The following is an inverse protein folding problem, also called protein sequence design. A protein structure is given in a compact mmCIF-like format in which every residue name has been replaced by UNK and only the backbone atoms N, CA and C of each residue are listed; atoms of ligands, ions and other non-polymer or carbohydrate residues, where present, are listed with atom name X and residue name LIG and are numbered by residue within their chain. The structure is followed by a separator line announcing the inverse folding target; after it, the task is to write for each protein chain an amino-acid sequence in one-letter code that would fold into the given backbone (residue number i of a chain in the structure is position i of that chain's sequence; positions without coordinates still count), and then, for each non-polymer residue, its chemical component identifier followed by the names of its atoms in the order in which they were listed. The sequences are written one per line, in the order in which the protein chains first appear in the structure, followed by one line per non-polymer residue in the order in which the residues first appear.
data_IF_422458314559
#
_entry.id   IF_422458314559
#
_cell.length_a   1.000
_cell.length_b   1.000
_cell.length_c   1.000
_cell.angle_alpha   90.00
_cell.angle_beta   90.00
_cell.angle_gamma   90.00
#
_symmetry.space_group_name_H-M   'P 1'
#
loop_
_entity.id
_entity.type
_entity.pdbx_description
1 polymer ?
2 polymer ?
3 polymer ?
4 non-polymer ?
#
loop_
_entity_poly.entity_id
_entity_poly.type
_entity_poly.pdbx_seq_one_letter_code
_entity_poly.pdbx_strand_id
1 'polyribonucleotide' 'GACUAAGUUCGGCAUCAAUAUGGUGACCUCCCGGGAGCGGGGGACCACCAGGUUGCCUAAGGAGGGGUGAACCGGCCCAGGUCGGAAACGGAGCAGGUCAAAACUCCCGUGCUGAUCAGUAGUUA' ?
#
# COMPACT_ATOMS: atom_id res chain seq x y z
N UNK B 13 -22.26 30.15 48.23
CA UNK B 13 -21.24 30.32 47.19
C UNK B 13 -20.52 29.02 46.86
N UNK B 14 -20.69 28.01 47.72
CA UNK B 14 -20.13 26.69 47.48
C UNK B 14 -21.20 25.81 46.83
N UNK B 15 -21.59 26.18 45.60
CA UNK B 15 -22.56 25.43 44.83
C UNK B 15 -21.95 24.95 43.50
N UNK B 16 -22.36 23.78 43.04
CA UNK B 16 -21.88 23.27 41.76
C UNK B 16 -22.43 24.08 40.59
N UNK B 17 -21.62 24.25 39.56
CA UNK B 17 -22.05 24.96 38.35
C UNK B 17 -22.71 23.97 37.42
N UNK B 18 -23.54 24.48 36.52
CA UNK B 18 -24.14 23.67 35.45
C UNK B 18 -24.43 24.53 34.23
N UNK B 19 -23.76 24.20 33.13
CA UNK B 19 -24.01 24.85 31.86
C UNK B 19 -25.00 24.02 31.05
N UNK B 20 -25.75 24.65 30.14
CA UNK B 20 -26.72 23.94 29.31
C UNK B 20 -26.03 23.12 28.23
N UNK B 21 -24.80 23.51 27.92
CA UNK B 21 -23.95 22.74 27.02
C UNK B 21 -23.83 21.31 27.50
N UNK B 22 -23.78 21.13 28.81
CA UNK B 22 -23.62 19.81 29.42
C UNK B 22 -24.71 18.82 28.98
N UNK B 23 -25.84 19.33 28.51
CA UNK B 23 -27.00 18.48 28.27
C UNK B 23 -27.42 18.48 26.82
N UNK B 24 -26.76 19.32 26.01
CA UNK B 24 -27.15 19.51 24.63
C UNK B 24 -26.74 18.37 23.71
N UNK B 25 -27.73 17.68 23.14
CA UNK B 25 -27.43 16.52 22.31
C UNK B 25 -26.80 16.85 20.94
N UNK B 26 -26.83 18.12 20.55
CA UNK B 26 -26.20 18.56 19.31
C UNK B 26 -24.80 19.10 19.53
N UNK B 27 -24.16 18.64 20.60
CA UNK B 27 -22.79 19.06 20.92
C UNK B 27 -21.96 17.83 21.27
N UNK B 28 -20.69 17.85 20.87
CA UNK B 28 -19.80 16.75 21.18
C UNK B 28 -19.24 16.90 22.57
N UNK B 29 -18.81 15.78 23.14
CA UNK B 29 -18.10 15.76 24.40
C UNK B 29 -17.01 16.85 24.44
N UNK B 30 -16.36 17.08 23.31
CA UNK B 30 -15.32 18.10 23.25
C UNK B 30 -15.93 19.49 23.22
N UNK B 31 -17.22 19.57 22.93
CA UNK B 31 -17.91 20.86 22.87
C UNK B 31 -18.55 21.18 24.21
N UNK B 32 -18.39 20.27 25.18
CA UNK B 32 -18.91 20.50 26.52
C UNK B 32 -19.68 19.36 27.14
N UNK B 33 -20.56 18.73 26.37
CA UNK B 33 -21.55 17.78 26.89
C UNK B 33 -21.00 16.81 27.94
N UNK B 34 -21.78 16.56 28.99
CA UNK B 34 -21.32 15.75 30.12
C UNK B 34 -22.05 14.41 30.26
N UNK B 35 -23.12 14.26 29.50
CA UNK B 35 -23.91 13.03 29.56
C UNK B 35 -24.06 12.35 28.20
N UNK B 36 -24.24 11.01 28.19
CA UNK B 36 -24.46 10.26 26.96
C UNK B 36 -25.57 10.86 26.10
N UNK B 37 -25.39 10.86 24.78
CA UNK B 37 -26.35 11.44 23.86
C UNK B 37 -27.75 10.87 24.02
N UNK B 38 -27.81 9.56 24.25
CA UNK B 38 -29.07 8.84 24.42
C UNK B 38 -29.95 9.47 25.50
N UNK B 39 -29.31 9.95 26.56
CA UNK B 39 -30.02 10.55 27.68
C UNK B 39 -30.12 12.08 27.55
N UNK B 40 -29.34 12.64 26.63
CA UNK B 40 -29.28 14.10 26.47
C UNK B 40 -30.48 14.64 25.72
N UNK B 41 -30.54 15.97 25.59
CA UNK B 41 -31.67 16.61 24.91
C UNK B 41 -31.20 17.69 23.94
N UNK B 42 -32.15 18.19 23.15
CA UNK B 42 -31.85 19.21 22.15
C UNK B 42 -32.02 20.62 22.70
N UNK B 43 -30.97 21.41 22.54
CA UNK B 43 -30.96 22.83 22.92
C UNK B 43 -31.58 23.14 24.27
N UNK B 44 -31.07 22.53 25.35
CA UNK B 44 -31.63 22.88 26.65
C UNK B 44 -31.23 24.30 26.99
N UNK B 45 -32.14 25.03 27.64
CA UNK B 45 -31.85 26.39 28.06
C UNK B 45 -31.70 26.47 29.57
N UNK B 46 -30.83 27.37 30.02
CA UNK B 46 -30.56 27.56 31.44
C UNK B 46 -31.88 27.74 32.18
N UNK B 47 -32.79 28.46 31.53
CA UNK B 47 -34.14 28.64 32.04
C UNK B 47 -34.84 27.29 32.25
N UNK B 48 -34.91 26.49 31.18
CA UNK B 48 -35.49 25.16 31.21
C UNK B 48 -34.85 24.33 32.33
N UNK B 49 -33.53 24.40 32.39
CA UNK B 49 -32.77 23.71 33.41
C UNK B 49 -33.17 24.13 34.84
N UNK B 50 -33.15 25.43 35.10
CA UNK B 50 -33.55 25.95 36.40
C UNK B 50 -34.94 25.48 36.77
N UNK B 51 -35.85 25.57 35.80
CA UNK B 51 -37.25 25.25 36.05
C UNK B 51 -37.50 23.80 36.43
N UNK B 52 -36.82 22.87 35.77
CA UNK B 52 -37.05 21.46 36.06
C UNK B 52 -36.33 21.03 37.34
N UNK B 53 -35.27 21.73 37.68
CA UNK B 53 -34.54 21.45 38.92
C UNK B 53 -35.30 21.97 40.11
N UNK B 54 -35.65 23.25 40.06
CA UNK B 54 -36.41 23.90 41.11
C UNK B 54 -37.69 23.12 41.37
N UNK B 55 -38.40 22.77 40.31
CA UNK B 55 -39.69 22.12 40.43
C UNK B 55 -39.65 20.77 41.14
N UNK B 56 -38.46 20.19 41.26
CA UNK B 56 -38.36 18.96 42.02
C UNK B 56 -38.04 19.28 43.48
N UNK B 57 -37.80 20.55 43.76
CA UNK B 57 -37.52 20.98 45.12
C UNK B 57 -36.05 21.19 45.40
N UNK B 58 -35.28 21.39 44.34
CA UNK B 58 -33.87 21.69 44.50
C UNK B 58 -33.73 23.17 44.70
N UNK B 59 -32.75 23.56 45.48
CA UNK B 59 -32.41 24.96 45.60
C UNK B 59 -31.55 25.32 44.41
N UNK B 60 -32.10 26.11 43.50
CA UNK B 60 -31.34 26.55 42.34
C UNK B 60 -31.47 28.05 42.10
N UNK B 61 -30.39 28.67 41.62
CA UNK B 61 -30.48 30.05 41.20
C UNK B 61 -29.81 30.25 39.85
N UNK B 62 -30.41 31.12 39.04
CA UNK B 62 -30.08 31.23 37.64
C UNK B 62 -29.22 32.46 37.33
N UNK B 63 -28.08 32.24 36.70
CA UNK B 63 -27.23 33.34 36.27
C UNK B 63 -27.39 33.60 34.76
N UNK B 64 -28.40 34.41 34.43
CA UNK B 64 -28.77 34.74 33.05
C UNK B 64 -27.64 35.22 32.16
N UNK B 65 -26.58 35.74 32.75
CA UNK B 65 -25.53 36.38 31.96
C UNK B 65 -24.16 35.74 32.03
N UNK B 66 -24.09 34.48 32.45
CA UNK B 66 -22.84 33.75 32.36
C UNK B 66 -22.87 32.96 31.06
N UNK B 67 -21.75 32.95 30.35
CA UNK B 67 -21.63 32.17 29.12
C UNK B 67 -20.69 30.99 29.33
N UNK B 68 -20.89 29.93 28.56
CA UNK B 68 -19.96 28.82 28.64
C UNK B 68 -18.68 29.25 27.94
N UNK B 69 -17.54 28.93 28.51
CA UNK B 69 -16.26 29.26 27.88
C UNK B 69 -16.14 28.63 26.49
N UNK B 70 -16.58 27.37 26.40
CA UNK B 70 -16.55 26.62 25.15
C UNK B 70 -17.71 27.01 24.25
N UNK B 71 -18.60 27.85 24.75
CA UNK B 71 -19.73 28.24 23.91
C UNK B 71 -19.31 29.43 23.10
N UNK B 72 -19.72 29.40 21.83
CA UNK B 72 -19.23 30.29 20.79
C UNK B 72 -20.38 31.14 20.21
N UNK B 73 -21.60 30.62 20.32
CA UNK B 73 -22.79 31.25 19.76
C UNK B 73 -23.28 32.44 20.59
N UNK B 74 -22.92 33.66 20.19
CA UNK B 74 -23.21 34.85 20.98
C UNK B 74 -24.67 35.23 21.15
N UNK B 75 -25.60 34.44 20.61
CA UNK B 75 -27.01 34.81 20.77
C UNK B 75 -27.68 34.11 21.96
N UNK B 76 -28.62 34.84 22.55
CA UNK B 76 -29.22 34.56 23.86
C UNK B 76 -29.66 33.10 24.15
N UNK B 77 -30.07 32.34 23.14
CA UNK B 77 -30.63 31.02 23.44
C UNK B 77 -29.60 30.02 23.96
N UNK B 78 -28.32 30.41 23.94
CA UNK B 78 -27.26 29.53 24.43
C UNK B 78 -26.48 30.13 25.60
N UNK B 79 -26.84 31.34 26.02
CA UNK B 79 -26.19 31.95 27.18
C UNK B 79 -26.84 31.39 28.42
N UNK B 80 -26.17 31.56 29.56
CA UNK B 80 -26.77 31.15 30.82
C UNK B 80 -26.05 30.02 31.54
N UNK B 81 -26.08 30.10 32.87
CA UNK B 81 -25.48 29.10 33.73
C UNK B 81 -26.44 28.86 34.88
N UNK B 82 -26.61 27.61 35.28
CA UNK B 82 -27.44 27.31 36.44
C UNK B 82 -26.63 26.78 37.62
N UNK B 83 -26.65 27.50 38.73
CA UNK B 83 -25.94 27.04 39.91
C UNK B 83 -26.92 26.22 40.75
N UNK B 84 -26.44 25.11 41.30
CA UNK B 84 -27.30 24.28 42.13
C UNK B 84 -26.61 23.94 43.46
N UNK B 85 -27.38 23.94 44.53
CA UNK B 85 -26.87 23.53 45.84
C UNK B 85 -27.10 22.03 46.07
N UNK B 86 -26.06 21.34 46.53
CA UNK B 86 -26.19 19.94 46.92
C UNK B 86 -26.12 19.81 48.44
N UNK B 87 -25.54 20.82 49.08
CA UNK B 87 -25.18 20.71 50.48
C UNK B 87 -25.60 21.89 51.36
N UNK B 88 -26.04 21.55 52.57
CA UNK B 88 -26.53 22.49 53.58
C UNK B 88 -25.40 23.22 54.29
N UNK B 89 -24.16 22.94 53.88
CA UNK B 89 -22.94 23.49 54.48
C UNK B 89 -22.65 22.96 55.89
N UNK B 90 -23.25 21.82 56.24
CA UNK B 90 -22.71 20.98 57.30
C UNK B 90 -22.08 19.75 56.65
N UNK B 91 -22.06 19.76 55.32
CA UNK B 91 -21.48 18.70 54.52
C UNK B 91 -22.48 17.67 54.05
N UNK B 92 -23.68 17.68 54.64
CA UNK B 92 -24.69 16.71 54.30
C UNK B 92 -25.38 17.04 52.99
N UNK B 93 -25.94 16.03 52.35
CA UNK B 93 -26.60 16.23 51.08
C UNK B 93 -27.95 16.86 51.33
N UNK B 94 -28.22 17.98 50.67
CA UNK B 94 -29.52 18.62 50.75
C UNK B 94 -30.60 17.59 50.52
N UNK B 95 -30.41 16.79 49.48
CA UNK B 95 -31.28 15.68 49.21
C UNK B 95 -30.44 14.44 48.99
N UNK B 96 -30.99 13.30 49.35
CA UNK B 96 -30.31 12.03 49.16
C UNK B 96 -30.42 11.56 47.71
N UNK B 97 -31.46 12.05 47.02
CA UNK B 97 -31.64 11.71 45.61
C UNK B 97 -30.55 12.31 44.73
N UNK B 98 -29.94 13.40 45.19
CA UNK B 98 -28.94 14.08 44.37
C UNK B 98 -27.57 14.22 45.04
N UNK B 99 -26.81 13.12 45.10
CA UNK B 99 -25.45 13.17 45.64
C UNK B 99 -24.42 13.80 44.69
N UNK B 100 -24.60 13.65 43.38
CA UNK B 100 -23.58 14.08 42.42
C UNK B 100 -24.10 14.98 41.31
N UNK B 101 -23.20 15.76 40.74
CA UNK B 101 -23.49 16.63 39.61
C UNK B 101 -24.15 15.84 38.49
N UNK B 102 -23.58 14.68 38.23
CA UNK B 102 -24.09 13.79 37.20
C UNK B 102 -25.52 13.41 37.46
N UNK B 103 -25.84 13.15 38.73
CA UNK B 103 -27.20 12.76 39.13
C UNK B 103 -28.16 13.90 38.87
N UNK B 104 -27.67 15.12 39.04
CA UNK B 104 -28.48 16.29 38.72
C UNK B 104 -28.76 16.30 37.22
N UNK B 105 -27.69 16.41 36.43
CA UNK B 105 -27.77 16.56 34.99
C UNK B 105 -28.69 15.56 34.32
N UNK B 106 -28.51 14.29 34.66
CA UNK B 106 -29.30 13.21 34.08
C UNK B 106 -30.78 13.40 34.34
N UNK B 107 -31.09 13.95 35.52
CA UNK B 107 -32.48 14.18 35.87
C UNK B 107 -33.05 15.32 35.06
N UNK B 108 -32.36 16.47 35.07
CA UNK B 108 -32.79 17.63 34.31
C UNK B 108 -33.08 17.21 32.87
N UNK B 109 -32.14 16.45 32.33
CA UNK B 109 -32.26 15.87 31.00
C UNK B 109 -33.56 15.10 30.92
N UNK B 110 -33.83 14.27 31.92
CA UNK B 110 -35.04 13.45 31.93
C UNK B 110 -36.31 14.29 32.04
N UNK B 111 -36.22 15.47 32.65
CA UNK B 111 -37.44 16.24 32.94
C UNK B 111 -37.77 17.39 32.01
N UNK B 112 -36.76 18.08 31.50
CA UNK B 112 -36.97 19.15 30.52
C UNK B 112 -37.97 18.84 29.38
N UNK B 113 -37.92 17.63 28.80
CA UNK B 113 -38.81 17.32 27.67
C UNK B 113 -40.30 17.29 27.97
N UNK B 114 -40.71 17.11 29.22
CA UNK B 114 -42.14 17.08 29.54
C UNK B 114 -42.79 18.45 29.54
N UNK B 115 -41.96 19.48 29.47
CA UNK B 115 -42.44 20.86 29.45
C UNK B 115 -43.17 21.22 28.14
N UNK B 116 -42.39 21.46 27.09
CA UNK B 116 -42.91 22.02 25.85
C UNK B 116 -43.63 20.98 25.01
N UNK B 117 -43.16 19.73 25.08
CA UNK B 117 -43.74 18.68 24.27
C UNK B 117 -44.55 17.70 25.12
N UNK C 20 8.89 -19.89 -38.54
CA UNK C 20 9.17 -18.67 -37.80
C UNK C 20 10.43 -18.83 -36.94
N UNK C 21 11.17 -17.74 -36.78
CA UNK C 21 12.48 -17.80 -36.12
C UNK C 21 12.67 -16.63 -35.15
N UNK C 22 13.44 -16.85 -34.09
CA UNK C 22 13.81 -15.79 -33.15
C UNK C 22 15.07 -16.13 -32.37
N UNK C 23 16.13 -15.36 -32.59
CA UNK C 23 17.42 -15.59 -31.95
C UNK C 23 17.59 -14.76 -30.66
N UNK C 24 17.05 -15.27 -29.57
CA UNK C 24 16.93 -14.50 -28.33
C UNK C 24 18.24 -13.90 -27.78
N UNK C 25 19.22 -14.76 -27.46
CA UNK C 25 20.45 -14.29 -26.85
C UNK C 25 21.16 -13.21 -27.66
N UNK C 26 21.14 -13.34 -28.98
CA UNK C 26 21.78 -12.38 -29.86
C UNK C 26 21.05 -11.04 -29.85
N UNK C 27 19.71 -11.10 -29.87
CA UNK C 27 18.89 -9.90 -29.83
C UNK C 27 19.14 -9.11 -28.56
N UNK C 28 18.98 -9.77 -27.43
CA UNK C 28 19.12 -9.09 -26.16
C UNK C 28 20.53 -8.52 -26.04
N UNK C 29 21.55 -9.30 -26.41
CA UNK C 29 22.92 -8.84 -26.26
C UNK C 29 23.23 -7.60 -27.10
N UNK C 30 22.52 -7.43 -28.21
CA UNK C 30 22.81 -6.29 -29.08
C UNK C 30 21.92 -5.09 -28.78
N UNK C 31 20.68 -5.35 -28.37
CA UNK C 31 19.82 -4.29 -27.88
C UNK C 31 20.49 -3.68 -26.65
N UNK C 32 20.86 -4.56 -25.71
CA UNK C 32 21.42 -4.14 -24.42
C UNK C 32 22.62 -3.23 -24.58
N UNK C 33 23.54 -3.63 -25.45
CA UNK C 33 24.79 -2.90 -25.56
C UNK C 33 24.62 -1.56 -26.26
N UNK C 34 23.63 -1.46 -27.14
CA UNK C 34 23.44 -0.23 -27.91
C UNK C 34 22.71 0.89 -27.16
N UNK C 35 21.86 0.53 -26.20
CA UNK C 35 21.03 1.53 -25.53
C UNK C 35 21.23 1.58 -24.02
N UNK C 36 22.47 1.61 -23.56
CA UNK C 36 22.72 1.83 -22.15
C UNK C 36 23.67 0.88 -21.44
N UNK C 37 23.39 -0.42 -21.50
CA UNK C 37 24.09 -1.39 -20.66
C UNK C 37 25.59 -1.46 -20.89
N UNK C 38 26.08 -0.69 -21.85
CA UNK C 38 27.51 -0.49 -22.03
C UNK C 38 28.03 0.20 -20.79
N UNK C 39 27.20 1.07 -20.22
CA UNK C 39 27.56 1.80 -19.03
C UNK C 39 26.65 1.42 -17.86
N UNK C 40 25.67 0.57 -18.14
CA UNK C 40 24.81 0.04 -17.10
C UNK C 40 23.55 0.86 -16.89
N UNK C 41 23.24 1.73 -17.84
CA UNK C 41 22.09 2.61 -17.71
C UNK C 41 20.78 1.87 -18.03
N UNK C 42 20.28 1.12 -17.06
CA UNK C 42 19.06 0.33 -17.24
C UNK C 42 17.80 1.16 -17.47
N UNK C 43 17.84 2.43 -17.09
CA UNK C 43 16.73 3.33 -17.38
C UNK C 43 16.55 3.48 -18.88
N UNK C 44 17.60 3.94 -19.55
CA UNK C 44 17.55 4.19 -20.99
C UNK C 44 17.16 2.92 -21.73
N UNK C 45 17.82 1.82 -21.42
CA UNK C 45 17.57 0.57 -22.13
C UNK C 45 16.15 0.09 -21.90
N UNK C 46 15.64 0.26 -20.69
CA UNK C 46 14.27 -0.14 -20.41
C UNK C 46 13.33 0.71 -21.23
N UNK C 47 13.65 1.99 -21.32
CA UNK C 47 12.89 2.92 -22.12
C UNK C 47 12.90 2.47 -23.56
N UNK C 48 14.08 2.06 -24.02
CA UNK C 48 14.26 1.56 -25.37
C UNK C 48 13.37 0.35 -25.60
N UNK C 49 13.28 -0.51 -24.60
CA UNK C 49 12.43 -1.69 -24.69
C UNK C 49 10.97 -1.26 -24.79
N UNK C 50 10.59 -0.26 -24.01
CA UNK C 50 9.21 0.23 -24.00
C UNK C 50 8.79 0.81 -25.34
N UNK C 51 9.63 1.69 -25.88
CA UNK C 51 9.36 2.33 -27.16
C UNK C 51 9.32 1.32 -28.30
N UNK C 52 10.26 0.38 -28.28
CA UNK C 52 10.31 -0.67 -29.27
C UNK C 52 9.02 -1.46 -29.21
N UNK C 53 8.53 -1.69 -28.00
CA UNK C 53 7.30 -2.43 -27.81
C UNK C 53 6.13 -1.63 -28.36
N UNK C 54 6.27 -0.31 -28.38
CA UNK C 54 5.25 0.56 -28.95
C UNK C 54 5.22 0.36 -30.45
N UNK C 55 6.37 0.53 -31.09
CA UNK C 55 6.50 0.32 -32.54
C UNK C 55 5.94 -1.04 -32.93
N UNK C 56 6.39 -2.08 -32.24
CA UNK C 56 5.99 -3.44 -32.56
C UNK C 56 4.48 -3.62 -32.52
N UNK C 57 3.86 -3.23 -31.41
CA UNK C 57 2.41 -3.38 -31.30
C UNK C 57 1.69 -2.51 -32.32
N UNK C 58 2.23 -1.34 -32.60
CA UNK C 58 1.61 -0.44 -33.57
C UNK C 58 1.61 -1.06 -34.95
N UNK C 59 2.76 -1.56 -35.38
CA UNK C 59 2.84 -2.24 -36.66
C UNK C 59 1.88 -3.42 -36.67
N UNK C 60 1.92 -4.22 -35.61
CA UNK C 60 1.12 -5.44 -35.52
C UNK C 60 -0.38 -5.19 -35.41
N UNK C 61 -0.77 -4.08 -34.78
CA UNK C 61 -2.18 -3.82 -34.55
C UNK C 61 -2.87 -3.33 -35.83
N UNK C 78 -3.82 -15.71 -32.50
CA UNK C 78 -4.29 -17.04 -32.91
C UNK C 78 -3.08 -17.96 -32.98
N UNK C 79 -2.47 -18.18 -31.83
CA UNK C 79 -1.04 -18.47 -31.78
C UNK C 79 -0.41 -17.39 -32.65
N UNK C 80 0.27 -17.75 -33.72
CA UNK C 80 1.04 -16.72 -34.43
C UNK C 80 0.85 -16.61 -35.93
N UNK C 81 1.40 -15.54 -36.50
CA UNK C 81 1.52 -15.35 -37.95
C UNK C 81 2.96 -14.96 -38.27
N UNK C 82 3.34 -13.79 -37.75
CA UNK C 82 4.70 -13.27 -37.87
C UNK C 82 5.61 -13.66 -36.69
N UNK C 83 6.88 -13.26 -36.71
CA UNK C 83 7.78 -13.52 -35.61
C UNK C 83 7.93 -12.30 -34.70
N UNK C 84 7.17 -11.25 -34.99
CA UNK C 84 7.21 -10.03 -34.18
C UNK C 84 6.57 -10.21 -32.82
N UNK C 85 5.49 -10.99 -32.77
CA UNK C 85 4.86 -11.40 -31.52
C UNK C 85 5.90 -11.90 -30.51
N UNK C 86 6.78 -12.78 -30.98
CA UNK C 86 7.84 -13.32 -30.14
C UNK C 86 8.81 -12.23 -29.70
N UNK C 87 9.09 -11.29 -30.58
CA UNK C 87 9.96 -10.17 -30.25
C UNK C 87 9.30 -9.28 -29.20
N UNK C 88 7.99 -9.13 -29.32
CA UNK C 88 7.21 -8.27 -28.44
C UNK C 88 7.18 -8.76 -27.00
N UNK C 89 6.84 -10.03 -26.81
CA UNK C 89 6.79 -10.61 -25.47
C UNK C 89 8.16 -10.59 -24.81
N UNK C 90 9.21 -10.78 -25.59
CA UNK C 90 10.55 -10.71 -25.09
C UNK C 90 10.84 -9.32 -24.55
N UNK C 91 10.43 -8.31 -25.30
CA UNK C 91 10.56 -6.93 -24.86
C UNK C 91 9.81 -6.69 -23.56
N UNK C 92 8.71 -7.41 -23.38
CA UNK C 92 7.95 -7.32 -22.14
C UNK C 92 8.76 -7.90 -20.99
N UNK C 93 9.41 -9.03 -21.25
CA UNK C 93 10.28 -9.66 -20.25
C UNK C 93 11.54 -8.83 -20.05
N UNK C 94 12.01 -8.18 -21.11
CA UNK C 94 13.20 -7.34 -21.02
C UNK C 94 12.95 -6.08 -20.17
N UNK C 95 11.81 -5.43 -20.39
CA UNK C 95 11.44 -4.22 -19.65
C UNK C 95 11.49 -4.47 -18.15
N UNK C 96 10.69 -5.44 -17.71
CA UNK C 96 10.66 -5.84 -16.32
C UNK C 96 12.06 -6.15 -15.80
N UNK C 97 12.78 -7.01 -16.52
CA UNK C 97 14.14 -7.39 -16.12
C UNK C 97 15.04 -6.18 -15.91
N UNK C 98 15.05 -5.26 -16.87
CA UNK C 98 15.92 -4.11 -16.78
C UNK C 98 15.54 -3.24 -15.60
N UNK C 99 14.23 -3.12 -15.37
CA UNK C 99 13.70 -2.31 -14.28
C UNK C 99 14.23 -2.86 -12.97
N UNK C 100 13.95 -4.13 -12.72
CA UNK C 100 14.42 -4.82 -11.52
C UNK C 100 15.89 -4.56 -11.30
N UNK C 101 16.64 -4.46 -12.39
CA UNK C 101 18.06 -4.18 -12.30
C UNK C 101 18.38 -2.74 -11.95
N UNK C 102 17.59 -1.82 -12.47
CA UNK C 102 17.71 -0.43 -12.10
C UNK C 102 17.41 -0.36 -10.62
N UNK C 103 16.35 -1.04 -10.22
CA UNK C 103 15.92 -1.06 -8.84
C UNK C 103 17.00 -1.55 -7.90
N UNK C 104 17.74 -2.59 -8.27
CA UNK C 104 18.74 -3.09 -7.34
C UNK C 104 19.90 -2.12 -7.15
N UNK C 105 20.17 -1.29 -8.16
CA UNK C 105 21.19 -0.27 -8.00
C UNK C 105 20.67 0.76 -7.01
N UNK C 106 19.36 0.90 -6.98
CA UNK C 106 18.74 1.91 -6.14
C UNK C 106 18.48 1.39 -4.72
N UNK C 107 18.03 0.15 -4.63
CA UNK C 107 17.70 -0.48 -3.33
C UNK C 107 18.97 -0.71 -2.53
N UNK C 108 20.10 -0.47 -3.19
CA UNK C 108 21.42 -0.40 -2.57
C UNK C 108 21.37 0.48 -1.30
N UNK C 109 20.51 1.48 -1.35
CA UNK C 109 20.31 2.41 -0.24
C UNK C 109 18.84 2.53 0.20
N UNK C 110 17.93 2.05 -0.64
CA UNK C 110 16.50 2.24 -0.43
C UNK C 110 15.73 0.92 -0.35
N UNK C 111 15.93 0.15 0.73
CA UNK C 111 15.40 -1.21 0.86
C UNK C 111 13.91 -1.37 0.58
N UNK C 112 13.14 -0.29 0.65
CA UNK C 112 11.74 -0.35 0.24
C UNK C 112 11.60 -0.69 -1.24
N UNK C 113 12.63 -0.35 -2.02
CA UNK C 113 12.63 -0.64 -3.43
C UNK C 113 12.90 -2.11 -3.67
N UNK C 114 13.68 -2.73 -2.78
CA UNK C 114 14.01 -4.14 -2.93
C UNK C 114 12.75 -5.01 -3.02
N UNK C 115 11.67 -4.53 -2.41
CA UNK C 115 10.39 -5.22 -2.49
C UNK C 115 9.88 -5.18 -3.91
N UNK C 116 9.99 -4.01 -4.54
CA UNK C 116 9.55 -3.80 -5.93
C UNK C 116 10.42 -4.56 -6.94
N UNK C 117 11.73 -4.52 -6.70
CA UNK C 117 12.72 -5.28 -7.45
C UNK C 117 12.23 -6.70 -7.63
N UNK C 118 12.02 -7.39 -6.51
CA UNK C 118 11.51 -8.76 -6.54
C UNK C 118 10.18 -8.91 -7.26
N UNK C 119 9.39 -7.84 -7.32
CA UNK C 119 8.12 -7.92 -8.02
C UNK C 119 8.35 -7.88 -9.52
N UNK C 120 9.14 -6.90 -9.98
CA UNK C 120 9.53 -6.81 -11.37
C UNK C 120 10.14 -8.11 -11.83
N UNK C 121 11.06 -8.65 -11.04
CA UNK C 121 11.73 -9.88 -11.40
C UNK C 121 10.74 -11.02 -11.53
N UNK C 122 9.78 -11.11 -10.60
CA UNK C 122 8.75 -12.14 -10.70
C UNK C 122 7.87 -11.89 -11.92
N UNK C 123 7.73 -10.62 -12.31
CA UNK C 123 6.97 -10.32 -13.52
C UNK C 123 7.77 -10.68 -14.76
N UNK C 124 9.07 -10.39 -14.73
CA UNK C 124 9.97 -10.70 -15.82
C UNK C 124 9.90 -12.19 -16.15
N UNK C 125 9.80 -13.02 -15.13
CA UNK C 125 9.68 -14.45 -15.35
C UNK C 125 8.32 -14.81 -15.93
N UNK C 126 7.27 -14.14 -15.46
CA UNK C 126 5.93 -14.38 -15.98
C UNK C 126 5.86 -14.20 -17.51
N UNK C 127 6.47 -13.12 -17.99
CA UNK C 127 6.54 -12.84 -19.41
C UNK C 127 7.48 -13.79 -20.13
N UNK C 128 8.50 -14.25 -19.41
CA UNK C 128 9.44 -15.22 -19.97
C UNK C 128 8.81 -16.60 -20.10
N UNK C 129 8.01 -16.99 -19.11
CA UNK C 129 7.26 -18.24 -19.17
C UNK C 129 6.26 -18.18 -20.31
N UNK C 130 5.54 -17.06 -20.35
CA UNK C 130 4.55 -16.78 -21.38
C UNK C 130 5.20 -16.81 -22.76
N UNK C 131 6.48 -16.46 -22.79
CA UNK C 131 7.29 -16.52 -24.01
C UNK C 131 7.65 -17.96 -24.36
N UNK C 132 8.16 -18.70 -23.38
CA UNK C 132 8.47 -20.11 -23.54
C UNK C 132 7.20 -20.87 -23.88
N UNK C 133 6.05 -20.24 -23.62
CA UNK C 133 4.77 -20.81 -23.98
C UNK C 133 4.47 -20.62 -25.47
N UNK C 134 4.81 -19.45 -26.00
CA UNK C 134 4.56 -19.15 -27.40
C UNK C 134 5.48 -19.92 -28.34
N UNK C 135 6.74 -20.12 -27.93
CA UNK C 135 7.71 -20.76 -28.80
C UNK C 135 7.62 -22.28 -28.87
N UNK C 136 6.62 -22.84 -28.20
CA UNK C 136 6.35 -24.27 -28.28
C UNK C 136 5.28 -24.56 -29.32
N UNK C 137 4.80 -23.50 -29.95
CA UNK C 137 3.94 -23.65 -31.12
C UNK C 137 4.79 -24.21 -32.25
N UNK C 138 4.19 -25.10 -33.02
CA UNK C 138 4.96 -25.91 -33.96
C UNK C 138 5.29 -25.24 -35.29
N UNK C 139 5.10 -23.93 -35.37
CA UNK C 139 5.59 -23.15 -36.51
C UNK C 139 6.82 -22.33 -36.15
N UNK C 140 7.45 -22.70 -35.03
CA UNK C 140 8.72 -22.09 -34.61
C UNK C 140 9.78 -23.17 -34.40
N UNK C 141 10.95 -22.96 -34.98
CA UNK C 141 12.03 -23.95 -34.94
C UNK C 141 12.52 -24.26 -33.52
N UNK C 142 13.27 -25.36 -33.40
CA UNK C 142 13.72 -25.85 -32.11
C UNK C 142 14.89 -25.06 -31.53
N UNK C 143 15.64 -24.36 -32.39
CA UNK C 143 16.71 -23.50 -31.94
C UNK C 143 16.13 -22.39 -31.06
N UNK C 144 14.99 -21.86 -31.49
CA UNK C 144 14.31 -20.81 -30.76
C UNK C 144 13.67 -21.38 -29.48
N UNK C 145 13.23 -22.63 -29.54
CA UNK C 145 12.73 -23.31 -28.35
C UNK C 145 13.82 -23.34 -27.29
N UNK C 146 15.04 -23.63 -27.73
CA UNK C 146 16.19 -23.70 -26.83
C UNK C 146 16.46 -22.36 -26.15
N UNK C 147 16.53 -21.31 -26.96
CA UNK C 147 16.78 -19.95 -26.46
C UNK C 147 15.78 -19.56 -25.38
N UNK C 148 14.50 -19.82 -25.64
CA UNK C 148 13.44 -19.41 -24.74
C UNK C 148 13.52 -20.11 -23.39
N UNK C 149 13.81 -21.39 -23.40
CA UNK C 149 13.92 -22.14 -22.17
C UNK C 149 15.24 -21.82 -21.47
N UNK C 150 16.20 -21.29 -22.22
CA UNK C 150 17.49 -20.91 -21.65
C UNK C 150 17.38 -19.53 -21.03
N UNK C 151 16.59 -18.68 -21.68
CA UNK C 151 16.27 -17.34 -21.19
C UNK C 151 15.42 -17.44 -19.93
N UNK C 152 14.35 -18.24 -20.02
CA UNK C 152 13.46 -18.45 -18.90
C UNK C 152 14.24 -18.96 -17.71
N UNK C 153 15.24 -19.79 -17.98
CA UNK C 153 16.11 -20.29 -16.93
C UNK C 153 16.98 -19.19 -16.34
N UNK C 154 17.46 -18.30 -17.21
CA UNK C 154 18.32 -17.21 -16.77
C UNK C 154 17.59 -16.34 -15.77
N UNK C 155 16.41 -15.88 -16.15
CA UNK C 155 15.60 -15.05 -15.26
C UNK C 155 15.18 -15.80 -14.00
N UNK C 156 14.68 -17.00 -14.18
CA UNK C 156 14.33 -17.88 -13.07
C UNK C 156 15.50 -17.99 -12.11
N UNK C 157 16.70 -18.14 -12.67
CA UNK C 157 17.91 -18.13 -11.89
C UNK C 157 18.03 -16.83 -11.13
N UNK C 158 17.73 -15.73 -11.80
CA UNK C 158 17.88 -14.42 -11.16
C UNK C 158 16.90 -14.21 -10.00
N UNK C 159 15.65 -14.58 -10.19
CA UNK C 159 14.66 -14.37 -9.13
C UNK C 159 15.05 -15.14 -7.88
N UNK C 160 15.25 -16.44 -8.04
CA UNK C 160 15.62 -17.30 -6.93
C UNK C 160 16.93 -16.84 -6.29
N UNK C 161 17.83 -16.27 -7.09
CA UNK C 161 19.10 -15.78 -6.58
C UNK C 161 18.89 -14.53 -5.74
N UNK C 162 17.85 -13.78 -6.04
CA UNK C 162 17.55 -12.59 -5.26
C UNK C 162 16.77 -12.94 -3.99
N UNK C 163 15.92 -13.94 -4.08
CA UNK C 163 15.26 -14.49 -2.90
C UNK C 163 16.24 -15.26 -2.05
N UNK C 164 17.45 -15.40 -2.57
CA UNK C 164 18.54 -16.11 -1.88
C UNK C 164 18.23 -17.58 -1.68
N UNK C 165 17.41 -18.12 -2.59
CA UNK C 165 17.06 -19.54 -2.63
C UNK C 165 18.15 -20.34 -3.35
N UNK C 166 19.27 -20.55 -2.67
CA UNK C 166 20.52 -20.98 -3.31
C UNK C 166 20.48 -22.29 -4.07
N UNK C 167 19.68 -23.25 -3.64
CA UNK C 167 19.62 -24.52 -4.36
C UNK C 167 18.74 -24.41 -5.60
N UNK C 168 17.56 -23.83 -5.41
CA UNK C 168 16.65 -23.58 -6.53
C UNK C 168 17.30 -22.69 -7.58
N UNK C 169 18.00 -21.66 -7.11
CA UNK C 169 18.68 -20.73 -8.01
C UNK C 169 19.80 -21.41 -8.79
N UNK C 170 20.59 -22.23 -8.11
CA UNK C 170 21.70 -22.90 -8.76
C UNK C 170 21.19 -23.96 -9.75
N UNK C 171 20.03 -24.54 -9.47
CA UNK C 171 19.38 -25.45 -10.41
C UNK C 171 19.13 -24.71 -11.70
N UNK C 172 18.56 -23.53 -11.57
CA UNK C 172 18.21 -22.71 -12.73
C UNK C 172 19.45 -22.23 -13.46
N UNK C 173 20.50 -21.93 -12.72
CA UNK C 173 21.73 -21.46 -13.34
C UNK C 173 22.47 -22.55 -14.10
N UNK C 174 22.39 -23.78 -13.60
CA UNK C 174 22.97 -24.92 -14.30
C UNK C 174 22.13 -25.33 -15.49
N UNK C 175 20.81 -25.33 -15.30
CA UNK C 175 19.87 -25.57 -16.39
C UNK C 175 20.18 -24.60 -17.53
N UNK C 176 20.33 -23.33 -17.18
CA UNK C 176 20.72 -22.30 -18.12
C UNK C 176 22.07 -22.61 -18.77
N UNK C 177 23.04 -23.00 -17.93
CA UNK C 177 24.38 -23.31 -18.42
C UNK C 177 24.36 -24.51 -19.35
N UNK C 178 23.58 -25.52 -18.99
CA UNK C 178 23.48 -26.76 -19.75
C UNK C 178 22.92 -26.51 -21.16
N UNK C 179 21.83 -25.77 -21.22
CA UNK C 179 21.18 -25.49 -22.50
C UNK C 179 22.05 -24.60 -23.41
N UNK C 180 22.68 -23.59 -22.82
CA UNK C 180 23.57 -22.71 -23.58
C UNK C 180 24.78 -23.46 -24.12
N UNK C 181 25.24 -24.46 -23.37
CA UNK C 181 26.34 -25.30 -23.84
C UNK C 181 25.89 -26.20 -24.99
N UNK C 182 24.62 -26.62 -24.93
CA UNK C 182 24.02 -27.43 -25.98
C UNK C 182 23.91 -26.63 -27.28
N UNK C 183 23.54 -25.36 -27.16
CA UNK C 183 23.44 -24.48 -28.32
C UNK C 183 24.81 -24.23 -28.94
N UNK C 184 25.83 -24.13 -28.09
CA UNK C 184 27.17 -23.74 -28.52
C UNK C 184 27.88 -24.82 -29.33
N UNK C 185 27.61 -26.08 -29.00
CA UNK C 185 28.26 -27.18 -29.70
C UNK C 185 27.75 -27.33 -31.14
N UNK C 186 26.46 -27.04 -31.35
CA UNK C 186 25.82 -27.25 -32.64
C UNK C 186 26.21 -26.19 -33.68
N UNK C 187 27.03 -25.22 -33.26
CA UNK C 187 27.51 -24.17 -34.14
C UNK C 187 29.03 -24.12 -34.12
N UNK C 188 29.61 -23.41 -35.09
CA UNK C 188 31.05 -23.24 -35.13
C UNK C 188 31.49 -22.47 -33.90
N UNK C 189 32.79 -22.43 -33.64
CA UNK C 189 33.31 -21.72 -32.47
C UNK C 189 33.01 -20.23 -32.52
N UNK C 190 32.95 -19.68 -33.73
CA UNK C 190 32.63 -18.27 -33.90
C UNK C 190 31.19 -17.95 -33.48
N UNK C 191 30.24 -18.76 -33.95
CA UNK C 191 28.85 -18.58 -33.55
C UNK C 191 28.69 -18.86 -32.06
N UNK C 192 29.51 -19.76 -31.53
CA UNK C 192 29.40 -20.19 -30.14
C UNK C 192 30.04 -19.21 -29.16
N UNK C 193 30.74 -18.21 -29.68
CA UNK C 193 31.41 -17.22 -28.84
C UNK C 193 30.42 -16.53 -27.91
N UNK C 194 29.30 -16.10 -28.47
CA UNK C 194 28.27 -15.41 -27.70
C UNK C 194 27.76 -16.28 -26.57
N UNK C 195 27.42 -17.52 -26.89
CA UNK C 195 26.94 -18.46 -25.89
C UNK C 195 27.98 -18.67 -24.78
N UNK C 196 29.24 -18.81 -25.18
CA UNK C 196 30.32 -19.06 -24.23
C UNK C 196 30.55 -17.91 -23.26
N UNK C 197 30.45 -16.68 -23.76
CA UNK C 197 30.65 -15.51 -22.92
C UNK C 197 29.49 -15.31 -21.95
N UNK C 198 28.33 -15.87 -22.30
CA UNK C 198 27.16 -15.78 -21.44
C UNK C 198 27.25 -16.77 -20.29
N UNK C 199 27.82 -17.94 -20.57
CA UNK C 199 28.05 -18.91 -19.50
C UNK C 199 29.22 -18.44 -18.64
N UNK C 200 30.18 -17.76 -19.26
CA UNK C 200 31.23 -17.09 -18.50
C UNK C 200 30.58 -16.04 -17.64
N UNK C 201 29.55 -15.40 -18.20
CA UNK C 201 28.85 -14.31 -17.54
C UNK C 201 28.09 -14.76 -16.29
N UNK C 202 27.46 -15.92 -16.35
CA UNK C 202 26.66 -16.40 -15.22
C UNK C 202 27.47 -17.29 -14.27
N UNK C 203 28.69 -17.63 -14.64
CA UNK C 203 29.56 -18.46 -13.79
C UNK C 203 29.85 -17.87 -12.40
N UNK C 204 30.02 -16.53 -12.31
CA UNK C 204 30.14 -15.96 -10.95
C UNK C 204 28.90 -16.21 -10.10
N UNK C 205 27.72 -16.07 -10.71
CA UNK C 205 26.47 -16.33 -10.02
C UNK C 205 26.39 -17.76 -9.52
N UNK C 206 26.76 -18.70 -10.39
CA UNK C 206 26.80 -20.11 -10.02
C UNK C 206 27.71 -20.33 -8.81
N UNK C 207 28.84 -19.64 -8.80
CA UNK C 207 29.84 -19.78 -7.75
C UNK C 207 29.32 -19.33 -6.38
N UNK C 208 28.57 -18.23 -6.39
CA UNK C 208 28.07 -17.64 -5.15
C UNK C 208 27.09 -18.59 -4.45
N UNK C 209 26.17 -19.15 -5.23
CA UNK C 209 25.17 -20.08 -4.71
C UNK C 209 25.84 -21.24 -4.00
N UNK C 210 26.89 -21.75 -4.61
CA UNK C 210 27.61 -22.92 -4.10
C UNK C 210 28.11 -22.72 -2.68
N UNK C 211 28.80 -21.60 -2.44
CA UNK C 211 29.42 -21.35 -1.14
C UNK C 211 28.42 -21.09 -0.02
N UNK C 212 27.13 -21.06 -0.37
CA UNK C 212 26.07 -20.94 0.62
C UNK C 212 25.39 -22.27 0.93
N UNK C 213 25.59 -23.28 0.08
CA UNK C 213 25.04 -24.60 0.32
C UNK C 213 26.15 -25.56 0.77
N UNK C 214 27.32 -25.00 1.09
CA UNK C 214 28.47 -25.80 1.47
C UNK C 214 28.25 -26.60 2.73
X LIG D 1 -8.56 7.35 22.23
X LIG E 1 -0.48 12.29 -17.04
X LIG F 1 1.95 4.90 4.89
X LIG G 1 -18.09 13.96 34.89
#
# INVERSE_FOLDING_TARGET
MACAAARSPADQDRFICIYPAYLNNKKTIAEGRRIPISKAVENPTATEIQDVCSAVGLNVFLEKNKMYSREWNRDVQYRGRVRVQLKQEDGSLCLVQFPSRKSVMLYAAEMIPKLKTRTQLEHHHHHH
MGHHHHHHGSKANKEFGDSLSLEILQIIKESQQQHGLRHGDFQRYRGYCSRRQRRLRKTLNFKMGNRHKFTGKKVTEDLLTDNRYLLLVLMDAERAWSYAMQLKQEANTEPRKRFHLLSRLRKAVKHAEELERLCESNRVDAKTKLEAQAYTAYLSGMLRFEHQEWKAAIEAFNKCKTIYEKLASAFTEEQAVLYNQRVEEISPNIRYCAYNIGDQ
MG MG
MG MG
MG MG
MG MG
#
